data_IF_975142239735
#
_entry.id   IF_975142239735
#
_cell.length_a   1.000
_cell.length_b   1.000
_cell.length_c   1.000
_cell.angle_alpha   90.00
_cell.angle_beta   90.00
_cell.angle_gamma   90.00
#
_symmetry.space_group_name_H-M   'P 1'
#
loop_
_entity.id
_entity.type
_entity.pdbx_description
1 polymer ?
#
# COMPACT_ATOMS: atom_id res chain seq x y z
N UNK A 1 13.45 0.09 18.22
CA UNK A 1 12.12 0.80 17.34
C UNK A 1 11.75 0.11 16.53
N UNK A 2 11.00 -0.24 16.22
CA UNK A 2 10.66 -0.91 14.79
C UNK A 2 9.40 0.81 14.31
N UNK A 3 9.66 0.23 12.63
CA UNK A 3 8.86 1.63 11.91
C UNK A 3 7.45 1.68 12.34
N UNK A 4 6.48 0.39 12.67
CA UNK A 4 5.44 0.85 13.61
C UNK A 4 5.03 1.74 14.40
N UNK A 5 6.14 1.48 15.13
CA UNK A 5 6.26 2.59 16.43
C UNK A 5 6.58 3.73 16.22
N UNK A 6 7.35 3.63 15.09
CA UNK A 6 7.67 5.35 14.53
C UNK A 6 6.16 6.18 13.65
N UNK A 7 5.74 5.14 13.11
CA UNK A 7 4.82 5.90 12.02
C UNK A 7 3.30 5.94 13.16
N UNK A 8 2.98 5.26 14.50
CA UNK A 8 2.05 5.51 15.58
C UNK A 8 2.24 6.64 16.24
N UNK A 9 3.63 7.13 16.11
CA UNK A 9 4.17 8.61 17.07
C UNK A 9 3.85 9.36 15.75
N UNK A 10 3.27 9.30 14.59
CA UNK A 10 3.36 10.42 13.38
C UNK A 10 4.72 11.20 12.71
N UNK A 11 5.52 9.97 12.90
CA UNK A 11 6.76 10.52 12.14
C UNK A 11 7.02 9.08 11.36
N UNK A 12 6.50 9.06 10.20
CA UNK A 12 6.03 8.70 9.19
C UNK A 12 7.37 8.28 8.12
N UNK A 13 7.88 9.74 7.56
CA UNK A 13 9.10 9.97 7.19
C UNK A 13 10.39 8.91 7.65
N UNK A 14 10.23 9.02 8.96
CA UNK A 14 11.33 8.06 9.87
C UNK A 14 11.01 6.50 9.80
N UNK A 15 9.94 6.49 9.66
CA UNK A 15 9.49 4.92 9.30
C UNK A 15 9.46 4.53 7.95
N UNK A 16 9.34 5.27 6.79
CA UNK A 16 9.72 4.91 5.90
C UNK A 16 11.23 4.70 5.36
N UNK A 17 12.17 5.93 5.99
CA UNK A 17 13.14 5.53 5.99
C UNK A 17 14.01 4.18 6.38
N UNK A 18 13.65 3.33 7.33
CA UNK A 18 13.65 2.74 8.89
C UNK A 18 13.63 1.75 7.84
N UNK A 19 12.45 1.28 6.69
CA UNK A 19 12.22 0.41 5.74
C UNK A 19 12.96 0.22 4.89
N UNK A 20 13.32 0.80 4.36
CA UNK A 20 14.00 1.27 2.91
C UNK A 20 15.67 0.60 3.56
N UNK A 21 16.30 1.31 4.88
CA UNK A 21 17.08 0.63 5.21
C UNK A 21 17.12 -0.69 5.41
N UNK A 22 15.90 -1.41 6.14
CA UNK A 22 15.77 -2.50 6.25
C UNK A 22 16.19 -3.61 4.78
N UNK A 23 15.34 -2.74 3.86
CA UNK A 23 15.51 -3.81 2.92
C UNK A 23 17.05 -3.51 2.15
N UNK A 24 17.41 -2.94 2.38
CA UNK A 24 18.61 -2.44 1.71
C UNK A 24 20.18 -3.68 2.63
N UNK A 25 19.62 -3.83 3.72
CA UNK A 25 20.71 -4.68 4.68
C UNK A 25 20.04 -6.04 4.50
N UNK A 26 19.32 -6.59 4.39
CA UNK A 26 18.50 -7.76 4.05
C UNK A 26 18.33 -8.10 2.66
N UNK A 27 19.11 -8.14 1.69
CA UNK A 27 18.96 -9.00 0.06
C UNK A 27 18.30 -10.81 0.65
N UNK A 28 17.99 -11.42 1.82
CA UNK A 28 18.06 -12.26 2.16
C UNK A 28 16.31 -13.03 2.00
N UNK A 29 15.88 -11.39 1.82
CA UNK A 29 14.03 -10.98 2.00
C UNK A 29 13.71 -11.92 0.98
N UNK A 30 12.77 -12.83 1.10
CA UNK A 30 12.13 -13.73 -0.32
C UNK A 30 11.14 -12.33 -0.47
N UNK A 31 10.75 -12.55 -1.86
CA UNK A 31 9.49 -11.61 -2.60
C UNK A 31 8.30 -11.28 -1.90
N UNK A 32 7.72 -12.15 -1.01
CA UNK A 32 6.32 -11.43 -0.51
C UNK A 32 6.92 -10.95 0.77
N UNK A 33 7.76 -10.59 1.60
CA UNK A 33 8.44 -10.06 1.75
C UNK A 33 9.12 -8.74 1.46
N UNK A 34 9.62 -8.90 0.92
CA UNK A 34 10.12 -7.54 0.14
C UNK A 34 9.05 -6.45 -0.25
N UNK A 35 8.05 -7.04 -1.56
CA UNK A 35 6.72 -6.72 -1.90
C UNK A 35 6.00 -5.72 -1.01
N UNK A 36 5.92 -6.73 0.38
CA UNK A 36 4.99 -6.24 1.78
C UNK A 36 5.86 -4.46 2.08
N UNK A 37 6.96 -4.99 2.32
CA UNK A 37 7.69 -3.96 2.97
C UNK A 37 8.07 -2.53 1.71
N UNK A 38 8.08 -2.54 0.76
CA UNK A 38 7.87 -1.98 -0.52
C UNK A 38 6.76 -0.86 -0.29
N UNK A 39 5.65 -1.59 -0.31
CA UNK A 39 4.20 -1.44 -0.07
C UNK A 39 4.41 -0.56 1.09
N UNK A 40 4.79 -0.88 2.32
CA UNK A 40 4.63 -0.36 3.84
C UNK A 40 5.57 0.99 3.59
N UNK A 41 6.17 1.19 3.18
CA UNK A 41 7.73 2.18 2.53
C UNK A 41 6.66 3.66 2.17
N UNK A 42 6.53 2.84 0.76
CA UNK A 42 5.18 3.70 -0.03
C UNK A 42 3.69 4.49 0.78
N UNK A 43 3.43 3.95 1.23
CA UNK A 43 1.81 4.32 2.47
C UNK A 43 3.04 5.33 3.36
N UNK A 44 4.18 5.18 3.91
CA UNK A 44 5.42 5.91 5.12
C UNK A 44 5.23 6.70 4.26
N UNK A 45 5.64 7.25 2.95
CA UNK A 45 6.23 8.22 2.34
C UNK A 45 5.17 9.31 1.79
N UNK A 46 3.88 8.56 1.32
CA UNK A 46 2.66 8.99 1.14
C UNK A 46 1.93 10.09 2.40
N UNK A 47 1.87 9.26 3.75
CA UNK A 47 1.85 10.13 4.69
C UNK A 47 2.98 11.06 4.92
N UNK A 48 3.78 11.07 4.67
CA UNK A 48 4.99 12.13 5.01
C UNK A 48 4.63 13.43 3.83
N UNK A 49 3.54 13.51 2.86
CA UNK A 49 3.48 14.26 2.16
C UNK A 49 4.59 13.91 0.69
N UNK A 50 5.26 12.83 0.73
CA UNK A 50 6.10 12.50 -0.57
C UNK A 50 5.50 11.95 -1.48
N UNK A 51 4.97 12.13 -1.95
CA UNK A 51 3.76 11.46 -3.36
C UNK A 51 4.84 10.66 -4.66
N UNK A 52 5.82 11.47 -4.65
CA UNK A 52 7.01 11.06 -5.86
C UNK A 52 7.67 9.49 -5.18
N UNK A 53 8.18 9.80 -4.16
CA UNK A 53 8.65 8.33 -3.51
C UNK A 53 7.71 7.19 -3.07
N UNK A 54 6.57 7.78 -2.60
CA UNK A 54 5.79 6.74 -2.48
C UNK A 54 5.57 6.36 -3.45
N UNK A 55 4.97 6.68 -4.47
CA UNK A 55 4.95 6.20 -6.17
C UNK A 55 6.15 5.20 -6.44
N UNK A 56 7.45 5.62 -6.83
CA UNK A 56 8.28 5.01 -6.72
C UNK A 56 8.32 3.38 -5.80
N UNK A 57 8.37 3.66 -4.78
CA UNK A 57 7.89 2.88 -3.63
C UNK A 57 6.82 1.30 -3.85
N UNK A 58 5.32 1.81 -4.05
CA UNK A 58 4.61 1.25 -4.46
C UNK A 58 4.80 0.78 -5.96
N UNK A 59 5.21 1.26 -7.22
CA UNK A 59 5.83 0.43 -8.25
C UNK A 59 7.06 -0.83 -7.57
N UNK A 60 7.70 -0.71 -6.77
CA UNK A 60 8.18 -1.94 -6.16
C UNK A 60 7.72 -2.81 -5.67
N UNK A 61 6.49 -2.67 -5.16
CA UNK A 61 5.46 -3.70 -4.23
C UNK A 61 4.81 -4.63 -5.49
N UNK A 62 4.43 -4.30 -6.87
CA UNK A 62 4.00 -5.05 -7.61
C UNK A 62 4.95 -6.59 -7.65
N UNK A 63 3.88 -7.50 -8.52
CA UNK A 63 5.05 -9.09 -8.70
C UNK A 63 4.70 -8.65 -10.29
N UNK A 64 6.13 -9.37 -10.99
CA UNK A 64 5.79 -9.25 -12.03
C UNK A 64 4.49 -10.35 -12.87
N UNK A 65 4.56 -11.42 -12.11
CA UNK A 65 3.53 -12.44 -12.57
C UNK A 65 2.99 -12.58 -10.71
N UNK A 66 1.73 -12.30 -10.96
CA UNK A 66 0.75 -12.64 -9.39
C UNK A 66 0.94 -14.33 -8.81
N UNK A 67 1.23 -14.57 -7.87
CA UNK A 67 1.09 -15.62 -7.09
C UNK A 67 0.20 -16.25 -7.51
N UNK A 68 -0.20 -17.59 -7.68
CA UNK A 68 -1.92 -17.80 -8.34
C UNK A 68 -2.94 -18.23 -6.94
N UNK A 69 -2.06 -18.82 -6.10
CA UNK A 69 -2.41 -18.89 -4.68
C UNK A 69 -3.06 -17.40 -3.51
N UNK A 70 -2.70 -16.24 -4.57
CA UNK A 70 -2.95 -15.00 -3.68
C UNK A 70 -4.68 -14.48 -4.23
N UNK A 71 -5.28 -14.98 -3.46
CA UNK A 71 -6.93 -14.73 -3.66
C UNK A 71 -7.32 -13.00 -3.33
N UNK A 72 -6.54 -12.38 -3.91
CA UNK A 72 -6.67 -10.76 -4.18
C UNK A 72 -5.75 -10.69 -5.69
N UNK A 73 -6.51 -8.97 -6.47
CA UNK A 73 -5.32 -8.36 -6.83
C UNK A 73 -4.94 -7.73 -6.95
N UNK A 74 -3.52 -7.88 -5.92
CA UNK A 74 -2.70 -7.14 -5.36
C UNK A 74 -1.66 -5.84 -6.19
N UNK A 75 -1.59 -6.37 -7.71
CA UNK A 75 -1.23 -5.28 -8.74
C UNK A 75 -1.99 -4.38 -8.68
N UNK A 76 -3.24 -4.39 -9.15
CA UNK A 76 -4.50 -3.93 -9.40
C UNK A 76 -4.92 -2.91 -8.12
N UNK A 77 -4.42 -3.45 -6.87
CA UNK A 77 -4.44 -2.55 -5.48
C UNK A 77 -3.33 -1.79 -5.41
N UNK A 78 -2.50 -1.73 -5.61
CA UNK A 78 -0.73 -1.00 -5.47
C UNK A 78 -1.08 0.04 -6.91
N UNK A 79 -1.61 -0.24 -8.17
CA UNK A 79 -1.95 0.67 -9.07
C UNK A 79 -3.02 1.34 -8.94
N UNK A 80 -4.11 1.17 -8.19
CA UNK A 80 -5.05 1.94 -7.95
C UNK A 80 -4.39 2.62 -6.46
N UNK A 81 -3.67 2.83 -5.84
CA UNK A 81 -2.94 3.15 -5.01
C UNK A 81 -2.09 4.43 -5.66
N UNK A 82 -1.10 4.01 -6.62
CA UNK A 82 -0.50 4.80 -7.59
C UNK A 82 -1.28 5.56 -8.14
N UNK A 83 -2.50 5.86 -8.60
CA UNK A 83 -3.18 6.53 -9.58
C UNK A 83 -3.96 7.70 -8.78
N UNK A 84 -4.75 6.95 -7.39
CA UNK A 84 -4.96 8.48 -6.43
C UNK A 84 -3.43 9.06 -6.38
N UNK A 85 -2.50 8.71 -6.23
CA UNK A 85 -0.93 9.93 -6.20
C UNK A 85 -0.83 10.76 -7.16
N UNK A 86 -1.40 10.38 -8.51
CA UNK A 86 -0.46 10.29 -9.28
C UNK A 86 -2.19 11.27 -9.57
N UNK A 87 -3.02 11.36 -9.01
CA UNK A 87 -4.24 12.13 -9.59
C UNK A 87 -5.07 12.02 -10.83
N UNK A 88 -4.68 10.34 -11.49
CA UNK A 88 -5.61 9.88 -12.51
C UNK A 88 -6.65 9.05 -11.88
N UNK A 89 -7.81 9.71 -11.72
CA UNK A 89 -9.01 9.18 -11.70
C UNK A 89 -9.49 7.77 -12.26
N UNK A 90 -9.45 8.55 -13.86
CA UNK A 90 -9.27 6.97 -14.86
C UNK A 90 -8.56 5.98 -14.34
N UNK A 91 -7.61 5.81 -14.44
CA UNK A 91 -6.93 4.73 -14.19
C UNK A 91 -6.97 4.13 -12.82
N UNK A 92 -7.29 4.62 -11.61
CA UNK A 92 -7.95 4.15 -9.94
C UNK A 92 -9.30 3.37 -10.54
N UNK A 93 -9.98 4.08 -11.62
CA UNK A 93 -11.79 3.23 -11.68
C UNK A 93 -11.25 1.87 -12.78
N UNK A 94 -10.37 2.30 -13.44
CA UNK A 94 -9.79 1.09 -14.00
C UNK A 94 -9.33 -0.43 -12.69
N UNK A 95 -8.73 -0.01 -12.38
CA UNK A 95 -7.85 -0.75 -11.54
C UNK A 95 -9.39 -1.53 -10.52
N UNK A 96 -10.33 -0.58 -9.90
CA UNK A 96 -11.31 -1.33 -9.01
C UNK A 96 -12.35 -2.19 -10.02
N UNK A 97 -12.34 -1.86 -11.16
CA UNK A 97 -13.00 -3.00 -12.33
C UNK A 97 -11.95 -4.58 -12.40
N UNK A 98 -10.91 -4.11 -12.09
CA UNK A 98 -9.89 -5.27 -12.09
C UNK A 98 -9.81 -6.09 -10.81
N UNK A 99 -9.85 -5.42 -9.70
CA UNK A 99 -9.99 -5.92 -8.79
C UNK A 99 -11.78 -6.35 -8.51
N UNK A 100 -12.61 -6.27 -9.10
CA UNK A 100 -13.92 -6.31 -8.95
C UNK A 100 -14.15 -7.55 -9.28
N UNK A 101 -12.90 -8.08 -10.58
CA UNK A 101 -13.54 -9.44 -11.52
C UNK A 101 -12.38 -10.11 -10.52
N UNK A 102 -11.72 -9.94 -10.34
CA UNK A 102 -10.82 -10.64 -9.38
C UNK A 102 -11.28 -11.68 -8.70
N UNK A 103 -10.41 -12.44 -7.65
CA UNK A 103 -10.78 -13.79 -6.51
C UNK A 103 -11.48 -13.45 -5.70
N UNK A 104 -12.79 -13.87 -4.71
CA UNK A 104 -12.93 -13.53 -3.35
C UNK A 104 -11.91 -13.98 -2.75
N UNK A 105 -11.84 -12.94 -1.45
CA UNK A 105 -11.42 -14.01 -0.24
C UNK A 105 -12.53 -13.67 1.31
N UNK A 106 -12.74 -15.07 1.38
CA UNK A 106 -13.83 -14.45 2.71
C UNK A 106 -14.89 -14.07 2.19
N UNK A 107 -15.51 -14.46 1.12
CA UNK A 107 -16.91 -14.22 0.21
C UNK A 107 -16.47 -12.52 0.01
N UNK A 108 -15.75 -11.67 0.36
CA UNK A 108 -15.35 -10.30 -0.16
C UNK A 108 -13.72 -10.29 -1.20
N UNK A 109 -14.78 -9.24 -2.28
CA UNK A 109 -13.20 -8.78 -3.04
C UNK A 109 -12.46 -7.83 -2.37
N UNK A 110 -11.05 -8.73 -2.18
CA UNK A 110 -10.30 -7.96 -1.02
C UNK A 110 -9.39 -6.74 -1.61
N UNK A 111 -9.57 -5.97 -0.70
CA UNK A 111 -9.40 -4.44 -0.69
C UNK A 111 -10.21 -3.66 -1.65
N UNK A 112 -10.95 -3.64 -2.14
CA UNK A 112 -11.85 -3.12 -2.87
C UNK A 112 -13.02 -2.00 -2.30
N UNK A 113 -13.04 -2.34 -1.03
CA UNK A 113 -13.95 -1.19 -0.02
C UNK A 113 -12.57 -0.02 -0.01
N UNK A 114 -11.47 -0.07 0.54
CA UNK A 114 -10.43 0.76 0.11
C UNK A 114 -10.19 1.63 -1.30
N UNK A 115 -10.32 0.53 -2.29
CA UNK A 115 -9.98 1.79 -3.43
C UNK A 115 -11.74 2.38 -4.03
N UNK A 116 -12.74 1.86 -3.15
CA UNK A 116 -13.61 2.65 -2.99
C UNK A 116 -13.58 3.93 -2.63
N UNK A 117 -13.11 4.34 -1.35
CA UNK A 117 -12.82 5.52 -0.42
C UNK A 117 -11.88 6.03 -1.04
N UNK A 118 -11.00 5.60 -1.97
CA UNK A 118 -10.15 6.40 -2.80
C UNK A 118 -10.64 7.06 -3.91
N UNK A 119 -12.00 6.79 -4.28
CA UNK A 119 -12.68 6.97 -5.32
C UNK A 119 -13.12 8.53 -4.70
N UNK A 120 -13.71 8.13 -4.12
CA UNK A 120 -15.22 8.71 -3.15
C UNK A 120 -14.26 10.18 -2.44
N UNK A 121 -12.92 9.79 -1.90
CA UNK A 121 -11.29 11.21 -1.32
C UNK A 121 -10.54 11.50 -2.39
N UNK A 122 -10.96 11.30 -4.18
CA UNK A 122 -10.10 11.63 -4.85
C UNK A 122 -9.30 12.71 -4.60
N UNK A 123 -9.69 13.76 -4.40
CA UNK A 123 -9.41 15.20 -4.86
C UNK A 123 -8.49 15.58 -2.95
N UNK A 124 -8.18 14.72 -2.25
CA UNK A 124 -8.05 14.73 -0.88
C UNK A 124 -6.42 14.17 -0.69
N UNK A 125 -5.44 14.76 0.17
CA UNK A 125 -4.20 14.05 0.46
C UNK A 125 -4.70 12.08 0.63
N UNK A 126 -3.31 11.67 0.02
CA UNK A 126 -3.31 10.16 0.85
C UNK A 126 -3.12 9.90 2.53
N UNK A 127 -2.63 10.97 2.85
CA UNK A 127 -1.86 11.15 4.59
C UNK A 127 -3.25 11.30 5.45
N UNK A 128 -3.48 10.54 6.88
CA UNK A 128 -4.53 11.18 7.79
C UNK A 128 -4.39 12.91 7.94
N UNK A 129 -5.41 13.23 7.58
CA UNK A 129 -5.66 14.98 8.38
C UNK A 129 -5.39 14.63 9.69
N UNK A 130 -5.52 15.99 9.94
CA UNK A 130 -4.45 16.49 11.23
C UNK A 130 -6.07 16.06 12.24
N UNK A 131 -5.79 15.13 13.38
CA UNK A 131 -6.70 14.84 14.25
C UNK A 131 -7.80 13.04 13.98
N UNK A 132 -7.31 12.84 12.78
CA UNK A 132 -8.04 12.02 11.90
C UNK A 132 -7.43 10.44 11.98
N UNK A 133 -8.03 9.48 12.30
CA UNK A 133 -7.96 7.93 11.88
C UNK A 133 -6.89 7.98 10.24
N UNK A 134 -6.17 7.27 10.17
CA UNK A 134 -5.76 7.41 8.92
C UNK A 134 -6.86 6.34 7.77
N UNK A 135 -7.22 7.42 6.28
CA UNK A 135 -8.13 6.44 5.87
C UNK A 135 -7.79 5.19 5.38
N UNK A 136 -6.78 4.46 5.81
CA UNK A 136 -6.09 3.23 5.49
C UNK A 136 -5.77 2.99 7.07
N UNK A 137 -6.15 1.98 7.36
CA UNK A 137 -5.70 1.61 8.24
C UNK A 137 -4.33 0.28 8.09
N UNK A 138 -3.34 0.41 8.79
CA UNK A 138 -2.19 -0.06 8.56
C UNK A 138 -2.29 -2.09 8.44
N UNK A 139 -3.53 -2.34 8.62
CA UNK A 139 -3.48 -3.57 8.11
C UNK A 139 -4.04 -3.24 7.05
N UNK A 140 -3.05 -3.81 6.16
CA UNK A 140 -3.46 -4.78 4.88
C UNK A 140 -3.66 -6.03 5.76
N UNK A 141 -4.52 -7.02 5.73
CA UNK A 141 -4.73 -8.25 5.86
C UNK A 141 -3.86 -9.21 4.65
N UNK A 142 -2.25 -9.09 4.75
CA UNK A 142 -2.04 -10.45 4.06
C UNK A 142 -0.89 -10.94 5.36
N UNK A 143 -1.08 -12.37 5.37
CA UNK A 143 -0.35 -13.26 6.42
C UNK A 143 0.37 -12.17 7.44
N UNK A 144 0.24 -12.54 8.70
CA UNK A 144 0.79 -12.28 9.63
C UNK A 144 1.91 -12.75 9.55
N UNK A 145 3.21 -12.33 9.38
CA UNK A 145 4.74 -12.95 9.42
C UNK A 145 4.76 -12.54 11.17
N UNK A 146 4.15 -13.90 11.65
CA UNK A 146 4.62 -14.45 12.76
C UNK A 146 5.92 -14.37 12.94
N UNK A 147 7.07 -13.27 13.76
CA UNK A 147 7.86 -13.83 14.02
C UNK A 147 8.12 -14.79 15.10
#
# INVERSE_FOLDING_TARGET
MGWRQLAEKGRFLDAAKLIDAYIKEHEDLDELQRVNLHFHAGQMYAFAGDAKTAVERFGRSTYVEEPPELSLRWNAYVQATIAFLDKDLKRLKECREEITEGPTFQGKKANLEVVDRLIEHFDEPYGPREGDRPLFKLTLIFYSVKG
#
